data_IF_239447066890
#
_entry.id   IF_239447066890
#
_cell.length_a   1.000
_cell.length_b   1.000
_cell.length_c   1.000
_cell.angle_alpha   90.00
_cell.angle_beta   90.00
_cell.angle_gamma   90.00
#
_symmetry.space_group_name_H-M   'P 1'
#
loop_
_entity.id
_entity.type
_entity.pdbx_description
1 polymer ?
#
# COMPACT_ATOMS: atom_id res chain seq x y z
N UNK A 1 -13.37 -27.42 -0.59
CA UNK A 1 -13.62 -25.99 -1.17
C UNK A 1 -12.80 -25.52 0.68
N UNK A 2 -12.15 -24.19 -0.10
CA UNK A 2 -11.58 -22.96 0.79
C UNK A 2 -12.11 -21.94 0.38
N UNK A 3 -12.27 -21.03 1.24
CA UNK A 3 -12.32 -19.51 1.48
C UNK A 3 -11.32 -18.84 2.05
N UNK A 4 -10.66 -17.85 1.76
CA UNK A 4 -9.93 -17.00 2.27
C UNK A 4 -10.16 -15.53 2.07
N UNK A 5 -9.98 -15.39 3.65
CA UNK A 5 -10.46 -13.66 3.76
C UNK A 5 -9.14 -13.14 4.02
N UNK A 6 -8.91 -11.47 3.29
CA UNK A 6 -6.94 -11.05 3.27
C UNK A 6 -7.54 -9.43 2.79
N UNK A 7 -7.01 -9.10 4.13
CA UNK A 7 -6.55 -7.62 4.16
C UNK A 7 -5.31 -7.65 4.17
N UNK A 8 -4.98 -6.14 2.46
CA UNK A 8 -4.01 -6.16 2.30
C UNK A 8 -3.23 -5.22 3.32
N UNK A 9 -1.92 -4.85 3.42
CA UNK A 9 -1.51 -3.66 4.48
C UNK A 9 -1.97 -3.74 5.91
N UNK A 10 -2.08 -5.37 6.23
CA UNK A 10 -2.88 -5.42 7.69
C UNK A 10 -2.47 -4.54 8.86
N UNK A 11 -1.08 -4.38 8.90
CA UNK A 11 -0.43 -3.64 9.97
C UNK A 11 -1.01 -2.09 10.57
N UNK A 12 -1.22 -1.38 9.16
CA UNK A 12 -1.70 -0.07 8.70
C UNK A 12 -3.10 -0.03 8.97
N UNK A 13 -3.91 -0.84 8.29
CA UNK A 13 -4.98 -0.46 8.49
C UNK A 13 -5.57 -1.22 9.74
N UNK A 14 -4.90 -1.99 10.48
CA UNK A 14 -5.29 -1.87 12.35
C UNK A 14 -5.00 -0.38 13.00
N UNK A 15 -4.13 0.06 12.45
CA UNK A 15 -3.89 1.70 13.30
C UNK A 15 -4.83 2.21 12.80
N UNK A 16 -5.49 2.68 11.50
CA UNK A 16 -6.18 3.70 10.70
C UNK A 16 -7.65 3.51 11.43
N UNK A 17 -7.86 2.19 11.46
CA UNK A 17 -9.02 1.56 12.20
C UNK A 17 -9.51 2.64 13.26
N UNK A 18 -8.28 2.39 14.35
CA UNK A 18 -9.01 2.75 15.71
C UNK A 18 -8.94 4.79 15.58
N UNK A 19 -8.46 5.10 14.59
CA UNK A 19 -8.60 6.32 14.27
C UNK A 19 -9.47 6.82 13.03
N UNK A 20 -10.69 6.90 13.16
CA UNK A 20 -12.08 7.04 12.17
C UNK A 20 -12.23 8.46 11.07
N UNK A 21 -11.65 9.31 12.30
CA UNK A 21 -11.81 11.02 11.89
C UNK A 21 -10.69 11.15 10.82
N UNK A 22 -9.58 10.86 10.19
CA UNK A 22 -8.95 10.65 9.10
C UNK A 22 -9.53 10.50 7.81
N UNK A 23 -10.46 10.19 7.84
CA UNK A 23 -11.20 10.86 6.36
C UNK A 23 -10.70 10.59 4.99
N UNK A 24 -10.09 9.22 4.77
CA UNK A 24 -9.20 8.65 3.85
C UNK A 24 -8.07 9.80 3.20
N UNK A 25 -7.67 10.82 4.44
CA UNK A 25 -6.09 10.98 4.22
C UNK A 25 -5.13 10.27 3.45
N UNK A 26 -4.48 10.48 3.08
CA UNK A 26 -3.19 9.61 2.81
C UNK A 26 -2.00 9.41 3.86
N UNK A 27 -2.06 8.03 4.33
CA UNK A 27 -1.22 7.43 5.68
C UNK A 27 -0.13 6.25 5.09
N UNK A 28 1.10 6.48 5.78
CA UNK A 28 1.88 5.49 6.04
C UNK A 28 2.44 5.08 7.29
N UNK A 29 2.52 3.62 7.18
CA UNK A 29 3.52 2.97 8.76
C UNK A 29 4.19 2.94 8.48
N UNK A 30 5.63 3.17 8.76
CA UNK A 30 6.90 3.38 9.36
C UNK A 30 7.33 2.26 10.84
N UNK A 31 8.60 1.97 10.37
CA UNK A 31 9.23 0.76 11.44
C UNK A 31 9.33 1.95 12.49
N UNK A 32 8.86 1.41 13.46
CA UNK A 32 9.34 2.19 14.78
C UNK A 32 10.35 1.23 15.65
N UNK A 33 11.43 0.34 15.14
CA UNK A 33 12.13 -0.08 15.80
C UNK A 33 14.01 0.17 15.50
N UNK A 34 13.67 1.07 14.51
CA UNK A 34 14.80 1.15 13.83
C UNK A 34 15.25 2.55 13.84
N UNK A 35 16.94 2.91 14.18
CA UNK A 35 17.38 4.14 14.01
C UNK A 35 16.89 5.30 12.25
N UNK A 36 16.76 4.19 11.25
CA UNK A 36 16.07 4.57 10.50
C UNK A 36 14.84 3.92 10.00
N UNK A 37 13.67 5.29 10.46
CA UNK A 37 12.05 4.13 9.87
C UNK A 37 11.93 4.35 8.93
N UNK A 38 11.84 3.19 7.84
CA UNK A 38 11.07 2.79 7.08
C UNK A 38 9.72 2.97 6.71
N UNK A 39 9.11 3.16 5.41
CA UNK A 39 8.00 2.81 4.89
C UNK A 39 7.72 1.20 5.24
N UNK A 40 6.70 0.69 6.03
CA UNK A 40 6.27 -0.72 5.79
C UNK A 40 5.59 -0.71 4.76
N UNK A 41 4.07 -0.05 5.15
CA UNK A 41 2.89 0.24 3.90
C UNK A 41 2.67 1.16 3.87
N UNK A 42 1.55 1.90 2.66
CA UNK A 42 1.23 3.34 2.39
C UNK A 42 -0.40 2.89 1.89
N UNK A 43 -1.31 3.46 2.33
CA UNK A 43 -2.71 3.86 2.00
C UNK A 43 -2.43 3.78 0.21
N UNK A 44 -3.79 3.37 -0.60
CA UNK A 44 -3.54 4.05 -2.03
C UNK A 44 -3.86 5.41 -2.48
N UNK A 45 -4.04 6.02 -1.40
CA UNK A 45 -3.95 7.80 -1.59
C UNK A 45 -2.10 7.63 -1.54
N UNK A 46 -1.84 7.62 -0.66
CA UNK A 46 -0.59 7.92 -0.37
C UNK A 46 0.36 7.32 -1.79
N UNK A 47 0.38 6.04 -2.06
CA UNK A 47 1.21 5.26 -3.36
C UNK A 47 0.44 5.87 -4.48
N UNK A 48 -0.72 6.74 -4.77
CA UNK A 48 -1.00 7.35 -6.05
C UNK A 48 -0.05 9.06 -5.71
N UNK A 49 0.26 9.57 -4.62
CA UNK A 49 1.42 10.10 -4.42
C UNK A 49 3.12 9.94 -4.66
N UNK A 50 3.15 8.57 -5.33
CA UNK A 50 4.39 8.29 -5.45
C UNK A 50 4.98 7.93 -3.84
N UNK A 51 4.25 7.30 -2.78
CA UNK A 51 5.08 7.13 -1.47
C UNK A 51 5.50 5.63 -1.73
N UNK A 52 6.17 5.16 -1.26
CA UNK A 52 6.83 3.54 -1.59
C UNK A 52 6.89 2.86 -0.19
N UNK A 53 6.91 1.57 0.01
CA UNK A 53 7.48 0.88 0.54
C UNK A 53 9.45 1.50 0.31
N UNK A 54 9.87 1.01 2.04
CA UNK A 54 11.34 1.62 1.62
C UNK A 54 11.81 2.72 1.89
N UNK A 55 10.76 3.68 1.72
CA UNK A 55 11.42 5.16 1.63
C UNK A 55 11.67 5.47 3.04
N UNK A 56 12.32 6.61 4.04
CA UNK A 56 12.44 7.36 4.90
C UNK A 56 11.30 8.20 5.28
N UNK A 57 11.01 8.58 6.02
CA UNK A 57 9.65 9.36 6.83
C UNK A 57 10.27 10.90 5.45
N UNK A 58 11.77 11.20 5.88
CA UNK A 58 11.66 12.94 4.53
C UNK A 58 11.24 12.55 3.66
N UNK A 59 11.77 10.85 2.99
CA UNK A 59 11.47 11.12 1.39
C UNK A 59 9.67 10.68 0.68
N UNK A 60 9.09 10.19 1.55
CA UNK A 60 7.82 10.25 1.99
C UNK A 60 7.38 11.72 1.96
N UNK A 61 7.54 12.30 3.15
CA UNK A 61 6.90 13.26 3.11
C UNK A 61 6.96 14.61 1.75
N UNK A 62 8.10 14.72 1.29
CA UNK A 62 8.92 14.88 0.36
C UNK A 62 7.60 14.76 -1.17
N UNK A 63 7.16 13.35 -1.00
CA UNK A 63 6.06 13.30 -2.25
C UNK A 63 5.05 13.63 -1.47
N UNK A 64 4.36 13.66 -0.51
CA UNK A 64 3.06 13.89 -0.04
C UNK A 64 3.27 14.31 1.00
N UNK A 65 3.29 15.41 1.51
CA UNK A 65 3.12 17.09 2.11
C UNK A 65 2.25 16.62 3.01
N UNK A 66 1.07 16.24 3.01
CA UNK A 66 -0.30 15.56 3.98
C UNK A 66 -0.29 14.19 4.32
N UNK A 67 1.04 13.49 4.54
CA UNK A 67 1.11 12.01 4.66
C UNK A 67 1.13 12.17 6.32
N UNK A 68 0.12 11.14 6.53
CA UNK A 68 0.18 11.27 8.03
C UNK A 68 1.10 9.51 8.53
N UNK A 69 1.64 9.44 8.95
CA UNK A 69 2.82 8.58 9.72
C UNK A 69 2.08 8.23 10.74
N UNK A 70 2.61 6.56 10.77
CA UNK A 70 1.64 6.11 11.69
C UNK A 70 3.13 5.08 12.07
N UNK A 71 3.10 4.14 13.25
CA UNK A 71 4.07 2.90 13.74
C UNK A 71 3.33 2.09 14.22
N UNK A 72 3.68 0.70 13.91
CA UNK A 72 2.67 -0.77 14.43
C UNK A 72 2.38 -0.59 15.80
N UNK A 73 1.44 -0.59 15.96
CA UNK A 73 0.51 -0.84 17.28
C UNK A 73 -0.11 -2.39 17.56
N UNK A 74 0.70 -3.52 18.15
CA UNK A 74 0.43 -4.38 18.80
C UNK A 74 -1.09 -4.14 19.14
N UNK A 75 -1.48 -3.63 19.95
CA UNK A 75 -2.83 -3.66 20.61
C UNK A 75 -3.92 -3.75 19.43
N UNK A 76 -4.00 -2.57 18.51
CA UNK A 76 -4.65 -2.50 17.45
C UNK A 76 -4.73 -3.74 16.10
N UNK A 77 -3.67 -4.36 16.07
CA UNK A 77 -3.66 -5.34 14.98
C UNK A 77 -4.11 -6.89 16.01
N UNK A 78 -4.01 -6.63 17.12
CA UNK A 78 -4.20 -7.91 18.02
C UNK A 78 -6.35 -7.90 17.78
N UNK A 79 -6.43 -6.77 17.94
CA UNK A 79 -7.84 -6.10 17.79
C UNK A 79 -8.52 -6.62 16.35
N UNK A 80 -7.60 -6.32 15.85
CA UNK A 80 -7.97 -6.47 14.16
C UNK A 80 -7.89 -7.54 13.60
N UNK A 81 -6.85 -8.72 14.16
CA UNK A 81 -6.81 -9.72 13.65
C UNK A 81 -8.18 -10.98 14.35
N UNK A 82 -8.93 -10.08 15.93
CA UNK A 82 -9.75 -11.00 16.52
C UNK A 82 -10.96 -10.75 15.49
N UNK A 83 -10.89 -9.26 15.20
CA UNK A 83 -12.26 -9.37 14.08
C UNK A 83 -12.31 -9.94 12.60
N UNK A 84 -11.53 -10.26 11.95
CA UNK A 84 -11.13 -11.04 11.13
C UNK A 84 -11.50 -12.25 11.09
N UNK A 85 -11.08 -13.08 12.43
CA UNK A 85 -11.42 -14.43 12.37
C UNK A 85 -13.31 -14.55 13.10
N UNK A 86 -13.20 -13.18 13.97
CA UNK A 86 -14.73 -13.53 14.15
C UNK A 86 -15.51 -13.48 12.67
N UNK A 87 -15.65 -12.73 11.78
CA UNK A 87 -15.93 -12.79 10.48
C UNK A 87 -15.76 -14.19 9.81
N UNK A 88 -14.76 -14.88 10.24
CA UNK A 88 -14.28 -15.53 8.95
C UNK A 88 -14.93 -16.90 9.61
N UNK A 89 -15.32 -16.97 11.18
CA UNK A 89 -16.42 -17.84 11.53
C UNK A 89 -17.36 -17.90 11.38
N UNK A 90 -18.11 -16.75 10.55
CA UNK A 90 -19.74 -16.40 10.03
C UNK A 90 -19.28 -17.40 8.43
N UNK A 91 -18.37 -17.85 8.35
CA UNK A 91 -18.38 -18.95 6.96
C UNK A 91 -18.13 -20.20 7.21
N UNK A 92 -17.62 -20.44 8.29
CA UNK A 92 -17.39 -22.06 8.83
C UNK A 92 -16.95 -21.95 10.12
N UNK A 93 -17.20 -23.04 10.62
CA UNK A 93 -16.33 -23.15 12.07
C UNK A 93 -14.91 -23.59 12.15
N UNK A 94 -14.35 -24.12 10.85
CA UNK A 94 -12.95 -24.30 10.74
C UNK A 94 -11.91 -23.70 9.73
N UNK A 95 -11.66 -22.54 10.72
CA UNK A 95 -10.49 -21.59 10.25
C UNK A 95 -9.50 -21.63 10.75
N UNK A 96 -8.24 -20.95 10.42
CA UNK A 96 -6.71 -20.68 10.57
C UNK A 96 -6.58 -19.34 9.94
N UNK A 97 -5.78 -18.91 11.42
CA UNK A 97 -4.69 -17.58 11.38
C UNK A 97 -3.95 -17.81 10.91
N UNK A 98 -3.73 -17.89 9.42
CA UNK A 98 -2.83 -18.62 8.66
C UNK A 98 -0.91 -17.76 8.50
N UNK A 99 -1.81 -16.10 8.66
CA UNK A 99 -0.59 -15.24 8.56
C UNK A 99 -1.69 -13.88 9.47
N UNK A 100 -0.67 -12.71 9.31
CA UNK A 100 -1.44 -11.40 9.19
C UNK A 100 -2.03 -10.80 8.20
N UNK A 101 -3.82 -10.65 8.87
CA UNK A 101 -4.26 -9.91 7.60
C UNK A 101 -5.06 -11.28 6.72
N UNK A 102 -4.78 -12.42 6.95
CA UNK A 102 -5.14 -13.31 6.18
C UNK A 102 -5.76 -15.01 7.10
N UNK A 103 -6.59 -15.12 6.55
CA UNK A 103 -7.47 -16.51 7.20
C UNK A 103 -7.81 -17.41 6.39
N UNK A 104 -7.88 -17.85 6.61
CA UNK A 104 -8.30 -19.48 5.42
C UNK A 104 -9.37 -20.14 6.65
N UNK A 105 -10.35 -20.81 5.63
CA UNK A 105 -11.17 -21.22 5.48
C UNK A 105 -11.84 -22.82 5.50
N UNK A 106 -11.67 -23.46 5.75
CA UNK A 106 -12.65 -24.88 5.17
C UNK A 106 -13.79 -24.75 5.11
N UNK A 107 -14.13 -24.74 4.51
CA UNK A 107 -15.63 -24.68 3.61
C UNK A 107 -16.64 -25.91 3.96
N UNK A 108 -15.62 -27.09 4.39
CA UNK A 108 -16.35 -28.62 4.03
C UNK A 108 -17.61 -28.55 5.04
N UNK A 109 -19.00 -29.04 3.74
CA UNK A 109 -20.13 -29.20 4.25
C UNK A 109 -20.78 -27.89 3.95
N UNK A 110 -20.31 -27.07 3.45
CA UNK A 110 -20.89 -25.24 3.12
C UNK A 110 -21.84 -26.17 1.88
N UNK A 111 -22.75 -25.48 1.76
CA UNK A 111 -23.72 -25.10 0.22
C UNK A 111 -22.82 -24.36 -0.60
N UNK A 112 -22.45 -24.72 -2.08
CA UNK A 112 -21.60 -23.70 -2.69
C UNK A 112 -22.69 -22.40 -3.12
N UNK A 113 -23.94 -22.96 -3.10
CA UNK A 113 -24.83 -21.63 -3.95
C UNK A 113 -24.64 -20.48 -2.87
N UNK A 114 -24.50 -20.95 -1.51
CA UNK A 114 -24.58 -19.75 -0.33
C UNK A 114 -23.09 -19.26 0.29
N UNK A 115 -22.35 -19.84 -1.00
CA UNK A 115 -20.64 -19.66 -1.03
C UNK A 115 -20.91 -17.89 -0.91
N UNK A 116 -21.06 -17.22 -2.63
CA UNK A 116 -20.39 -16.36 -2.90
C UNK A 116 -21.62 -15.31 -2.42
N UNK A 117 -22.64 -15.04 -1.98
CA UNK A 117 -23.28 -14.16 -0.92
C UNK A 117 -22.31 -13.71 0.31
N UNK A 118 -22.57 -15.77 0.80
CA UNK A 118 -21.98 -15.23 2.49
C UNK A 118 -20.23 -14.95 2.34
N UNK A 119 -19.27 -14.93 1.52
CA UNK A 119 -18.22 -14.46 1.50
C UNK A 119 -18.37 -12.62 1.04
N UNK A 120 -19.38 -12.56 0.01
CA UNK A 120 -19.64 -10.84 0.02
C UNK A 120 -20.22 -10.35 1.25
N UNK A 121 -21.02 -11.25 2.09
CA UNK A 121 -21.32 -10.61 3.22
C UNK A 121 -19.94 -10.48 4.27
N UNK A 122 -19.21 -11.14 4.63
CA UNK A 122 -18.05 -11.10 5.18
C UNK A 122 -17.16 -10.26 4.86
N UNK A 123 -16.62 -9.63 3.70
CA UNK A 123 -15.89 -8.85 3.07
C UNK A 123 -16.83 -7.71 3.30
N UNK A 124 -18.22 -7.26 3.18
CA UNK A 124 -18.78 -6.10 3.65
C UNK A 124 -18.75 -6.00 5.54
N UNK A 125 -19.40 -6.87 5.79
CA UNK A 125 -18.68 -7.11 7.55
C UNK A 125 -17.39 -6.38 7.78
N UNK A 126 -16.14 -7.06 7.01
CA UNK A 126 -14.43 -6.34 7.55
C UNK A 126 -14.58 -4.39 6.93
N UNK A 127 -15.06 -4.29 5.95
CA UNK A 127 -15.35 -3.59 5.81
C UNK A 127 -15.96 -1.99 6.26
N UNK A 128 -17.12 -2.53 7.42
CA UNK A 128 -17.85 -1.70 8.22
C UNK A 128 -17.08 -1.70 9.35
N UNK A 129 -16.24 -2.78 9.74
CA UNK A 129 -15.41 -2.50 10.93
C UNK A 129 -14.28 -1.47 10.34
N UNK A 130 -13.62 -0.91 9.47
CA UNK A 130 -12.74 0.12 8.90
C UNK A 130 -11.66 -1.12 8.12
N UNK A 131 -11.71 -1.82 7.98
CA UNK A 131 -10.76 -3.20 7.60
C UNK A 131 -11.16 -3.46 6.28
N UNK A 132 -10.23 -3.26 5.54
CA UNK A 132 -10.24 -3.21 3.78
C UNK A 132 -9.92 -4.41 3.51
N UNK A 133 -10.95 -5.62 3.06
CA UNK A 133 -11.07 -6.87 2.78
C UNK A 133 -11.08 -7.55 1.19
N UNK A 134 -10.79 -8.27 1.04
CA UNK A 134 -10.73 -9.18 -0.23
C UNK A 134 -11.12 -11.13 -0.04
N UNK A 135 -11.82 -11.54 -0.66
CA UNK A 135 -11.75 -13.01 -0.43
C UNK A 135 -12.13 -13.96 -1.96
N UNK A 136 -11.10 -14.97 -1.65
CA UNK A 136 -10.91 -15.97 -2.48
C UNK A 136 -11.90 -17.37 -2.30
N UNK A 137 -12.45 -18.12 -3.09
CA UNK A 137 -12.62 -19.20 -2.91
C UNK A 137 -12.25 -20.13 -4.20
N UNK A 138 -11.50 -20.82 -3.61
CA UNK A 138 -11.39 -22.33 -4.58
C UNK A 138 -11.14 -23.45 -3.88
N UNK A 139 -10.86 -24.57 -4.70
CA UNK A 139 -10.23 -25.82 -4.29
C UNK A 139 -9.41 -26.14 -3.54
N UNK A 140 -8.30 -25.28 -3.32
CA UNK A 140 -7.15 -25.53 -2.61
C UNK A 140 -7.08 -24.03 -1.59
N UNK A 141 -6.63 -24.03 -0.82
CA UNK A 141 -6.19 -23.03 0.22
C UNK A 141 -5.71 -21.81 -0.59
N UNK A 142 -4.16 -22.39 -1.31
CA UNK A 142 -3.29 -21.18 -2.28
C UNK A 142 -4.20 -20.64 -2.96
N UNK A 143 -5.04 -21.38 -3.91
CA UNK A 143 -5.42 -21.00 -5.09
C UNK A 143 -6.70 -19.92 -4.43
N UNK A 144 -7.21 -20.23 -3.69
CA UNK A 144 -8.46 -19.16 -2.92
C UNK A 144 -7.16 -17.62 -2.19
N UNK A 145 -6.21 -18.28 -2.10
CA UNK A 145 -5.49 -16.87 -1.54
C UNK A 145 -5.15 -16.08 -2.66
N UNK A 146 -4.46 -16.78 -3.50
CA UNK A 146 -4.12 -16.21 -5.07
C UNK A 146 -5.64 -15.41 -5.63
N UNK A 147 -7.02 -16.03 -5.91
CA UNK A 147 -7.96 -15.32 -5.75
C UNK A 147 -8.39 -14.08 -5.01
N UNK A 148 -8.28 -14.35 -3.81
CA UNK A 148 -8.48 -13.00 -2.79
C UNK A 148 -7.36 -12.34 -3.42
N UNK A 149 -6.00 -12.08 -3.84
CA UNK A 149 -5.29 -10.70 -3.87
C UNK A 149 -5.89 -10.64 -5.04
N UNK A 150 -5.98 -11.34 -5.95
CA UNK A 150 -6.31 -10.70 -7.25
C UNK A 150 -7.95 -10.19 -7.22
N UNK A 151 -8.69 -10.01 -6.51
CA UNK A 151 -9.62 -10.08 -6.07
C UNK A 151 -9.74 -8.15 -6.63
N UNK A 152 -10.58 -7.38 -6.75
CA UNK A 152 -10.89 -6.18 -6.55
C UNK A 152 -11.04 -5.34 -5.25
N UNK A 153 -10.72 -4.45 -4.90
CA UNK A 153 -11.07 -4.19 -3.52
C UNK A 153 -12.09 -4.34 -3.31
N UNK A 154 -12.10 -4.86 -1.42
CA UNK A 154 -13.89 -4.74 -1.15
C UNK A 154 -14.51 -5.63 -1.93
N UNK A 155 -13.84 -6.44 -2.81
CA UNK A 155 -14.76 -8.01 -3.58
C UNK A 155 -14.26 -9.27 -2.95
N UNK A 156 -15.16 -9.70 -3.10
CA UNK A 156 -14.79 -11.72 -3.08
C UNK A 156 -14.85 -11.68 -4.56
N UNK A 157 -13.66 -13.06 -5.15
CA UNK A 157 -13.42 -13.92 -6.91
C UNK A 157 -13.26 -14.96 -6.52
N UNK A 158 -14.33 -16.40 -7.09
CA UNK A 158 -13.68 -17.59 -6.67
C UNK A 158 -12.65 -17.89 -8.27
N UNK A 159 -12.13 -18.89 -8.29
CA UNK A 159 -11.89 -19.65 -9.01
C UNK A 159 -11.72 -21.15 -9.16
N UNK A 160 -12.45 -21.94 -9.94
CA UNK A 160 -12.52 -23.22 -10.25
C UNK A 160 -11.77 -24.18 -11.49
N UNK A 161 -11.03 -24.92 -10.65
CA UNK A 161 -10.11 -25.82 -11.33
C UNK A 161 -10.86 -26.75 -12.45
N UNK A 162 -12.34 -26.13 -12.83
CA UNK A 162 -12.51 -27.62 -13.55
C UNK A 162 -12.59 -26.93 -14.67
N UNK A 163 -11.74 -27.28 -15.71
CA UNK A 163 -11.31 -27.00 -17.53
C UNK A 163 -11.20 -25.84 -17.72
N UNK A 164 -9.82 -25.38 -17.62
CA UNK A 164 -9.51 -24.11 -18.78
C UNK A 164 -10.12 -25.25 -20.69
N UNK A 165 -11.42 -24.67 -21.10
CA UNK A 165 -11.91 -24.56 -22.28
C UNK A 165 -12.66 -23.45 -22.12
N UNK A 166 -12.22 -22.00 -22.63
CA UNK A 166 -13.03 -20.90 -23.33
C UNK A 166 -13.06 -19.75 -22.26
N UNK A 167 -11.79 -19.67 -22.17
CA UNK A 167 -11.48 -17.95 -21.95
C UNK A 167 -10.91 -17.40 -22.82
N UNK A 168 -11.23 -17.29 -23.90
CA UNK A 168 -10.56 -16.12 -25.39
C UNK A 168 -9.38 -15.32 -24.79
N UNK A 169 -8.38 -15.59 -24.81
CA UNK A 169 -7.35 -14.93 -24.58
C UNK A 169 -7.80 -13.29 -25.53
N UNK A 170 -7.32 -12.32 -25.27
CA UNK A 170 -7.61 -11.08 -25.76
C UNK A 170 -6.51 -10.93 -26.58
N UNK A 171 -6.90 -11.90 -27.49
CA UNK A 171 -5.44 -11.65 -28.87
C UNK A 171 -6.35 -10.77 -30.27
N UNK A 172 -5.63 -9.08 -29.84
CA UNK A 172 -5.95 -8.16 -30.52
C UNK A 172 -5.31 -7.04 -30.24
N UNK A 173 -3.50 -6.96 -30.46
CA UNK A 173 -2.98 -5.89 -30.34
C UNK A 173 -1.79 -6.13 -30.91
N UNK A 174 -2.05 -6.75 -32.20
CA UNK A 174 -0.73 -7.30 -33.44
C UNK A 174 -1.01 -7.35 -34.30
N UNK A 175 -1.28 -6.13 -35.49
CA UNK A 175 -1.91 -5.76 -36.65
C UNK A 175 -2.23 -4.61 -37.24
N UNK A 176 -1.22 -3.87 -37.07
CA UNK A 176 -0.99 -2.43 -38.51
C UNK A 176 0.23 -2.05 -38.27
N UNK A 177 1.10 -2.48 -38.29
CA UNK A 177 2.79 -1.60 -38.34
C UNK A 177 3.09 -1.59 -39.52
N UNK A 178 2.54 -2.03 -40.69
CA UNK A 178 3.28 -2.30 -41.67
C UNK A 178 4.08 -0.83 -42.97
N UNK A 179 3.11 -0.15 -42.31
CA UNK A 179 3.38 1.19 -43.42
C UNK A 179 3.63 2.40 -42.84
N UNK A 180 4.59 2.50 -42.05
CA UNK A 180 4.92 4.17 -41.40
C UNK A 180 6.31 3.82 -41.81
N UNK A 181 7.18 2.75 -42.29
CA UNK A 181 8.58 3.36 -42.84
C UNK A 181 8.91 3.71 -43.68
N UNK A 182 7.90 4.39 -44.76
CA UNK A 182 8.27 4.19 -46.12
C UNK A 182 8.02 6.09 -46.06
N UNK A 183 7.98 6.92 -45.16
CA UNK A 183 7.86 8.34 -45.32
C UNK A 183 8.65 9.28 -44.91
N UNK A 184 9.87 8.77 -44.17
CA UNK A 184 11.14 9.97 -43.58
C UNK A 184 12.23 9.61 -44.58
N UNK A 185 12.50 9.13 -45.71
CA UNK A 185 13.65 9.05 -46.67
C UNK A 185 13.47 9.39 -47.81
N UNK A 186 13.47 11.39 -47.76
CA UNK A 186 13.32 11.43 -48.95
C UNK A 186 14.04 13.39 -48.46
N UNK A 187 14.70 13.50 -47.73
CA UNK A 187 15.82 14.99 -47.54
C UNK A 187 16.91 14.72 -46.60
N UNK A 188 18.14 13.80 -47.50
CA UNK A 188 19.34 14.23 -47.18
C UNK A 188 20.01 14.96 -48.00
N UNK A 189 20.46 16.22 -47.92
CA UNK A 189 20.96 16.87 -48.46
C UNK A 189 22.43 17.08 -47.57
N UNK A 190 23.46 17.63 -48.33
CA UNK A 190 24.67 16.71 -47.39
C UNK A 190 25.81 18.12 -46.64
N UNK A 191 26.33 17.65 -45.74
CA UNK A 191 26.78 18.33 -44.59
C UNK A 191 28.44 18.75 -45.05
N UNK A 192 28.88 20.34 -45.06
CA UNK A 192 29.89 20.36 -44.91
C UNK A 192 31.18 20.42 -43.45
N UNK A 193 32.28 19.54 -43.99
CA UNK A 193 33.27 19.54 -43.04
C UNK A 193 34.28 20.74 -43.00
N UNK A 194 34.04 21.19 -41.41
CA UNK A 194 35.45 21.83 -41.14
C UNK A 194 35.57 21.42 -39.18
N UNK A 195 36.88 20.63 -39.25
CA UNK A 195 37.99 20.70 -38.66
C UNK A 195 38.57 21.17 -38.00
N UNK A 196 39.22 20.83 -37.17
CA UNK A 196 40.45 21.27 -35.82
C UNK A 196 40.13 22.62 -34.99
N UNK A 197 40.48 23.28 -34.09
CA UNK A 197 41.49 22.61 -33.21
C UNK A 197 41.62 23.13 -31.74
N UNK A 198 42.28 22.94 -30.85
CA UNK A 198 43.23 23.27 -29.88
C UNK A 198 42.22 23.42 -28.58
N UNK A 199 42.33 23.44 -27.37
CA UNK A 199 43.43 23.26 -26.44
C UNK A 199 43.27 24.38 -25.57
N UNK A 200 44.23 23.94 -24.37
CA UNK A 200 44.40 24.82 -22.80
C UNK A 200 43.79 25.26 -22.03
N UNK A 201 44.13 24.86 -20.94
CA UNK A 201 44.44 25.13 -19.09
C UNK A 201 43.68 25.90 -18.25
N UNK A 202 43.12 25.42 -17.54
CA UNK A 202 43.54 25.46 -15.76
C UNK A 202 43.68 26.55 -15.34
N UNK A 203 42.94 27.38 -14.06
CA UNK A 203 43.35 28.31 -13.06
C UNK A 203 42.47 27.85 -12.18
N UNK A 204 42.24 27.84 -10.81
CA UNK A 204 42.98 28.20 -9.78
C UNK A 204 42.50 28.97 -9.19
N UNK A 205 42.64 29.52 -7.53
CA UNK A 205 42.35 31.02 -6.80
C UNK A 205 40.96 30.70 -6.34
N UNK A 206 40.66 31.72 -5.16
CA UNK A 206 40.98 31.44 -3.91
C UNK A 206 40.04 32.08 -3.02
N UNK A 207 39.73 31.38 -1.95
CA UNK A 207 40.25 31.76 -0.75
C UNK A 207 39.56 33.22 0.27
N UNK A 208 39.24 32.93 1.24
CA UNK A 208 38.77 34.24 2.14
C UNK A 208 36.98 34.20 2.19
N UNK A 209 36.69 34.61 3.57
CA UNK A 209 37.40 35.31 4.44
C UNK A 209 36.35 34.38 5.92
N UNK A 210 36.30 34.55 7.06
CA UNK A 210 36.28 34.28 8.31
C UNK A 210 34.78 35.60 8.74
N UNK A 211 33.75 34.98 9.94
CA UNK A 211 33.52 35.18 10.57
C UNK A 211 32.35 34.88 11.89
N UNK A 212 33.01 34.02 12.72
CA UNK A 212 32.32 34.14 13.64
C UNK A 212 31.26 35.49 14.46
N UNK A 213 30.61 35.03 15.49
CA UNK A 213 30.02 36.04 16.38
C UNK A 213 28.65 34.85 16.84
N UNK A 214 28.74 35.10 18.41
CA UNK A 214 28.36 35.02 19.87
C UNK A 214 26.77 34.90 19.95
N UNK A 215 26.17 33.90 20.65
CA UNK A 215 25.27 33.97 21.31
C UNK A 215 25.54 33.95 23.01
N UNK A 216 24.61 34.03 24.31
CA UNK A 216 23.52 33.99 24.27
C UNK A 216 22.74 34.36 25.06
N UNK A 217 21.41 34.19 26.07
CA UNK A 217 20.81 34.15 27.11
C UNK A 217 19.32 34.62 26.88
N UNK A 218 18.20 34.36 27.05
CA UNK A 218 17.96 34.57 28.62
C UNK A 218 16.71 33.36 29.15
N UNK A 219 16.84 32.74 30.29
CA UNK A 219 15.51 32.44 30.98
C UNK A 219 14.97 32.77 31.01
N UNK A 220 13.35 32.57 30.82
CA UNK A 220 12.46 32.74 32.01
C UNK A 220 11.67 31.62 32.13
N UNK A 221 11.25 30.99 33.65
CA UNK A 221 10.45 30.24 34.10
C UNK A 221 8.98 30.85 34.62
N UNK A 222 8.05 30.62 34.64
CA UNK A 222 6.87 31.00 35.21
C UNK A 222 6.00 29.68 35.29
N UNK A 223 5.73 28.85 36.58
CA UNK A 223 5.11 27.95 37.00
C UNK A 223 3.59 28.37 36.63
N UNK A 224 2.59 27.20 36.83
CA UNK A 224 1.61 27.94 37.19
C UNK A 224 0.59 26.22 37.46
N UNK A 225 0.15 25.99 38.27
CA UNK A 225 -0.52 24.89 38.93
C UNK A 225 -2.35 24.66 38.93
N UNK A 226 -2.95 23.68 39.12
CA UNK A 226 -4.17 23.40 37.98
C UNK A 226 -5.33 23.76 38.57
N UNK A 227 -6.47 23.79 37.98
CA UNK A 227 -7.43 23.69 38.35
C UNK A 227 -8.72 22.72 38.44
N UNK A 228 -9.56 22.00 39.22
CA UNK A 228 -9.97 21.25 39.62
C UNK A 228 -11.18 21.04 38.99
N UNK A 229 -12.21 20.24 38.48
CA UNK A 229 -13.57 19.33 39.09
C UNK A 229 -14.64 19.85 38.99
N UNK A 230 -15.59 19.46 37.66
CA UNK A 230 -16.95 19.95 38.46
C UNK A 230 -17.75 18.54 38.07
N UNK A 231 -18.54 18.04 38.58
CA UNK A 231 -19.25 16.56 38.39
C UNK A 231 -20.54 17.53 38.89
N UNK A 232 -21.73 17.26 37.52
CA UNK A 232 -23.00 17.17 37.72
C UNK A 232 -23.66 16.01 36.31
#
# INVERSE_FOLDING_TARGET
MFAVLHIADFALHAVLRTEPVLGGRPAALLDGARKKALVLAATAGARAAGVEPGMTAPQALARCATLMIRTPQPAAETEARAALLAVGFTLSPSIEDTAPGICTIDLKGVDTKKLAPAAHAAVTGLVQLGLPATAGIAPTPLLALYAARIAPPNRSRSLNLSRSSSEKSPTACAADDRNRARALNRNRSPAPSITSTSKITSTSNRETDAASFLSPSTLNSQLSAPNPVLVV
#
